data_IF_913761859068
#
_entry.id   IF_913761859068
#
_cell.length_a   1.000
_cell.length_b   1.000
_cell.length_c   1.000
_cell.angle_alpha   90.00
_cell.angle_beta   90.00
_cell.angle_gamma   90.00
#
_symmetry.space_group_name_H-M   'P 1'
#
loop_
_entity.id
_entity.type
_entity.pdbx_description
1 polymer ?
#
# COMPACT_ATOMS: atom_id res chain seq x y z
N UNK A 1 37.98 -2.59 -6.07
CA UNK A 1 36.88 -3.10 -6.61
C UNK A 1 36.46 -4.19 -6.46
N UNK A 2 34.96 -4.02 -6.67
CA UNK A 2 33.82 -4.65 -5.83
C UNK A 2 33.50 -3.72 -4.32
N UNK A 3 32.89 -2.40 -5.23
CA UNK A 3 32.10 -2.08 -4.24
C UNK A 3 30.80 -1.33 -5.19
N UNK A 4 29.09 -1.46 -4.38
CA UNK A 4 28.11 -1.07 -5.14
C UNK A 4 27.50 -2.15 -5.77
N UNK A 5 26.30 -1.75 -5.42
CA UNK A 5 24.77 -2.32 -6.11
C UNK A 5 24.01 -3.38 -5.78
N UNK A 6 23.65 -3.67 -4.45
CA UNK A 6 23.09 -5.04 -3.51
C UNK A 6 21.86 -4.34 -2.86
N UNK A 7 20.80 -3.19 -3.60
CA UNK A 7 19.92 -2.72 -2.88
C UNK A 7 19.03 -2.52 -3.56
N UNK A 8 18.61 -3.49 -4.46
CA UNK A 8 17.12 -3.05 -5.23
C UNK A 8 16.09 -2.90 -4.23
N UNK A 9 15.60 -1.43 -3.63
CA UNK A 9 15.09 -1.12 -3.03
C UNK A 9 13.44 -0.91 -4.04
N UNK A 10 12.75 -1.76 -4.49
CA UNK A 10 11.47 -1.99 -5.38
C UNK A 10 10.28 -2.47 -4.36
N UNK A 11 9.89 -1.95 -4.03
CA UNK A 11 8.52 -2.41 -2.79
C UNK A 11 7.57 -2.26 -4.59
N UNK A 12 7.34 -2.59 -5.02
CA UNK A 12 6.66 -2.95 -6.55
C UNK A 12 5.25 -4.00 -6.11
N UNK A 13 4.29 -3.63 -5.53
CA UNK A 13 3.03 -4.50 -4.67
C UNK A 13 1.98 -4.28 -5.93
N UNK A 14 2.26 -5.55 -6.73
CA UNK A 14 1.78 -6.17 -8.10
C UNK A 14 0.83 -6.93 -7.25
N UNK A 15 -0.35 -7.05 -7.20
CA UNK A 15 -1.62 -7.92 -6.67
C UNK A 15 -2.82 -8.21 -7.29
N UNK A 16 -3.63 -8.23 -8.46
CA UNK A 16 -4.55 -8.81 -8.65
C UNK A 16 -4.44 -9.69 -9.58
N UNK A 17 -4.11 -10.70 -9.37
CA UNK A 17 -4.47 -11.95 -10.04
C UNK A 17 -5.39 -12.54 -10.67
N UNK A 18 -6.17 -12.71 -11.76
CA UNK A 18 -7.94 -13.34 -12.21
C UNK A 18 -7.32 -13.33 -13.49
N UNK A 19 -7.17 -14.79 -14.17
CA UNK A 19 -7.09 -15.78 -14.88
C UNK A 19 -6.47 -15.79 -15.91
N UNK A 20 -6.16 -17.39 -16.15
CA UNK A 20 -5.18 -17.32 -17.61
C UNK A 20 -6.25 -17.08 -18.46
N UNK A 21 -5.49 -16.35 -19.99
CA UNK A 21 -5.61 -15.91 -21.28
C UNK A 21 -6.44 -17.19 -21.45
N UNK A 22 -7.87 -17.14 -22.35
CA UNK A 22 -8.72 -17.80 -22.83
C UNK A 22 -10.03 -18.35 -21.85
N UNK A 23 -10.06 -17.39 -20.60
CA UNK A 23 -11.49 -17.84 -19.72
C UNK A 23 -12.48 -17.52 -20.49
N UNK A 24 -13.61 -18.30 -21.62
CA UNK A 24 -14.81 -17.61 -21.89
C UNK A 24 -15.85 -17.22 -21.03
N UNK A 25 -16.22 -16.08 -21.08
CA UNK A 25 -17.23 -15.32 -20.44
C UNK A 25 -18.40 -15.84 -20.60
N UNK A 26 -19.04 -16.90 -19.24
CA UNK A 26 -19.90 -17.62 -18.64
C UNK A 26 -21.36 -17.15 -18.71
N UNK A 27 -22.33 -16.44 -19.54
CA UNK A 27 -23.43 -16.57 -19.41
C UNK A 27 -24.08 -17.03 -18.01
N UNK A 28 -24.47 -15.94 -17.34
CA UNK A 28 -25.29 -16.92 -15.88
C UNK A 28 -26.24 -17.62 -16.04
N UNK A 29 -26.06 -18.62 -15.56
CA UNK A 29 -26.71 -19.96 -15.86
C UNK A 29 -26.78 -20.35 -14.30
N UNK A 30 -28.44 -20.60 -13.70
CA UNK A 30 -28.42 -20.40 -12.24
C UNK A 30 -28.68 -22.11 -12.41
N UNK A 31 -27.89 -22.37 -11.52
CA UNK A 31 -27.65 -24.10 -11.08
C UNK A 31 -28.45 -24.57 -9.79
N UNK A 32 -29.38 -25.41 -10.07
CA UNK A 32 -30.09 -26.15 -8.63
C UNK A 32 -29.35 -27.50 -8.32
N UNK A 33 -29.71 -27.68 -6.94
CA UNK A 33 -28.94 -28.34 -6.17
C UNK A 33 -28.53 -29.97 -7.16
N UNK A 34 -27.62 -30.84 -6.75
CA UNK A 34 -27.82 -31.64 -5.58
C UNK A 34 -26.25 -32.97 -5.68
N UNK A 35 -26.04 -33.26 -4.50
CA UNK A 35 -25.46 -34.77 -4.25
C UNK A 35 -23.76 -35.55 -4.27
N UNK A 36 -23.60 -35.32 -3.60
CA UNK A 36 -23.11 -36.39 -2.78
C UNK A 36 -21.76 -37.58 -3.06
N UNK A 37 -21.11 -37.21 -2.02
CA UNK A 37 -19.86 -38.60 -1.31
C UNK A 37 -18.53 -39.02 -1.88
N UNK A 38 -17.60 -38.06 -1.10
CA UNK A 38 -16.70 -39.12 -0.23
C UNK A 38 -15.56 -39.53 -1.00
N UNK A 39 -14.61 -39.75 -0.90
CA UNK A 39 -13.41 -40.67 -0.38
C UNK A 39 -11.89 -39.93 0.10
N UNK A 40 -11.85 -40.15 1.11
CA UNK A 40 -10.40 -39.16 1.74
C UNK A 40 -9.01 -39.79 1.16
N UNK A 41 -7.78 -39.07 1.67
CA UNK A 41 -6.25 -39.63 2.03
C UNK A 41 -6.11 -38.74 3.09
N UNK A 42 -6.01 -38.82 4.39
CA UNK A 42 -5.42 -38.36 5.52
C UNK A 42 -4.13 -39.00 4.97
N UNK A 43 -3.08 -37.35 5.52
CA UNK A 43 -1.54 -37.24 6.31
C UNK A 43 -1.68 -35.83 5.99
N UNK A 44 -0.99 -35.28 6.33
CA UNK A 44 0.23 -34.78 7.71
C UNK A 44 -0.14 -33.31 8.45
N UNK A 45 -0.49 -33.51 9.69
CA UNK A 45 -0.29 -32.54 10.47
C UNK A 45 0.06 -31.33 9.58
N UNK A 46 -0.98 -29.69 9.57
CA UNK A 46 -0.11 -28.69 9.76
C UNK A 46 0.28 -27.93 10.57
N UNK A 47 1.37 -28.19 10.15
CA UNK A 47 2.14 -27.49 10.78
C UNK A 47 1.61 -25.85 11.25
N UNK A 48 1.54 -25.47 12.51
CA UNK A 48 0.88 -23.85 12.69
C UNK A 48 2.16 -23.18 12.30
N UNK A 49 1.95 -22.44 10.99
CA UNK A 49 3.56 -22.16 10.55
C UNK A 49 3.28 -21.00 10.00
N UNK A 50 2.61 -20.01 9.86
CA UNK A 50 2.21 -18.45 8.78
C UNK A 50 3.56 -18.48 7.59
N UNK A 51 3.64 -19.43 6.39
CA UNK A 51 5.01 -18.91 5.51
C UNK A 51 4.42 -19.22 3.97
N UNK A 52 3.16 -18.76 3.57
CA UNK A 52 2.70 -18.56 2.38
C UNK A 52 2.00 -17.13 2.57
N UNK A 53 2.41 -16.49 1.89
CA UNK A 53 1.52 -15.46 1.56
C UNK A 53 0.38 -15.33 0.26
N UNK A 54 -0.57 -15.21 1.16
CA UNK A 54 -1.94 -15.08 0.02
C UNK A 54 -1.06 -14.66 -1.44
N UNK A 55 -0.67 -14.09 -1.63
CA UNK A 55 -0.26 -13.42 -2.66
C UNK A 55 0.87 -13.49 -3.94
N UNK A 56 0.70 -13.72 -4.61
CA UNK A 56 2.27 -13.90 -5.72
C UNK A 56 2.78 -13.01 -6.39
N UNK A 57 3.98 -13.03 -6.07
CA UNK A 57 4.67 -11.60 -6.40
C UNK A 57 5.97 -11.82 -7.13
N UNK A 58 6.28 -10.91 -8.33
CA UNK A 58 7.78 -11.03 -9.32
C UNK A 58 8.01 -9.75 -9.61
N UNK A 59 9.47 -10.33 -10.23
CA UNK A 59 10.27 -9.48 -10.10
C UNK A 59 10.58 -9.49 -11.57
N UNK A 60 9.91 -9.89 -12.62
CA UNK A 60 10.33 -10.05 -13.91
C UNK A 60 10.22 -8.80 -14.73
N UNK A 61 8.97 -8.29 -14.37
CA UNK A 61 8.31 -6.99 -15.56
C UNK A 61 9.23 -5.71 -14.99
N UNK A 62 8.92 -5.26 -16.30
CA UNK A 62 9.59 -4.14 -16.18
C UNK A 62 8.47 -3.23 -15.23
N UNK A 63 9.07 -1.79 -14.68
CA UNK A 63 8.49 -1.01 -13.88
C UNK A 63 7.58 -0.50 -14.68
N UNK A 64 7.39 0.25 -16.12
CA UNK A 64 6.15 0.89 -16.47
C UNK A 64 5.46 0.05 -17.00
N UNK A 65 4.85 -1.74 -16.68
CA UNK A 65 4.53 -2.80 -17.21
C UNK A 65 3.36 -2.52 -15.89
N UNK A 66 4.01 -2.67 -14.85
CA UNK A 66 4.17 -2.63 -13.12
C UNK A 66 2.80 -1.18 -13.39
N UNK A 67 3.45 -0.19 -13.02
CA UNK A 67 2.98 1.24 -12.90
C UNK A 67 1.20 1.14 -14.00
N UNK A 68 1.68 0.20 -14.95
CA UNK A 68 0.56 0.28 -16.30
C UNK A 68 -0.46 -0.54 -15.91
N UNK A 69 -0.26 -1.93 -15.07
CA UNK A 69 -1.26 -2.78 -14.35
C UNK A 69 -1.69 -2.38 -12.97
N UNK A 70 -1.25 -1.78 -12.37
CA UNK A 70 -2.07 -0.89 -10.89
C UNK A 70 -2.82 -0.26 -11.11
N UNK A 71 -2.80 0.27 -12.33
CA UNK A 71 -3.64 1.94 -12.69
C UNK A 71 -4.26 1.31 -13.64
N UNK A 72 -4.96 0.06 -13.84
CA UNK A 72 -5.67 -0.33 -14.61
C UNK A 72 -7.20 -0.21 -14.28
N UNK A 73 -7.36 1.39 -13.89
CA UNK A 73 -9.25 1.38 -13.18
C UNK A 73 -10.16 0.65 -14.57
N UNK A 74 -11.13 -0.36 -13.73
CA UNK A 74 -12.16 -0.35 -14.75
C UNK A 74 -13.10 1.19 -15.26
N UNK A 75 -13.48 0.54 -15.86
CA UNK A 75 -14.23 1.87 -16.70
C UNK A 75 -13.22 2.95 -17.57
N UNK A 76 -12.05 2.61 -16.41
CA UNK A 76 -11.18 4.09 -16.95
C UNK A 76 -10.23 3.69 -18.35
N UNK A 77 -9.60 2.73 -18.07
CA UNK A 77 -8.39 1.97 -18.66
C UNK A 77 -8.52 0.48 -18.87
N UNK A 78 -8.47 -0.08 -20.30
CA UNK A 78 -7.93 -1.28 -20.79
C UNK A 78 -7.72 -2.00 -19.52
N UNK A 79 -7.80 -3.47 -18.82
CA UNK A 79 -6.77 -4.55 -18.34
C UNK A 79 -5.51 -4.05 -18.83
N UNK A 80 -3.92 -4.53 -17.95
CA UNK A 80 -2.77 -4.76 -18.92
C UNK A 80 -3.03 -6.46 -18.72
N UNK A 81 -2.90 -6.77 -19.84
CA UNK A 81 -2.40 -7.91 -20.01
C UNK A 81 -1.17 -8.79 -20.54
N UNK A 82 -0.33 -9.25 -19.76
CA UNK A 82 0.65 -10.54 -20.64
C UNK A 82 0.24 -11.38 -21.22
N UNK A 83 1.13 -12.62 -21.91
CA UNK A 83 0.66 -13.35 -22.28
C UNK A 83 -0.19 -14.47 -22.00
N UNK A 84 -0.08 -15.11 -20.54
CA UNK A 84 -0.43 -15.31 -19.76
C UNK A 84 -1.21 -14.92 -18.53
N UNK A 85 -1.21 -13.76 -17.99
CA UNK A 85 -2.31 -12.89 -17.25
C UNK A 85 -2.96 -11.78 -18.01
N UNK A 86 -4.04 -11.51 -16.90
CA UNK A 86 -5.09 -10.49 -17.13
C UNK A 86 -4.79 -9.91 -15.38
N UNK A 87 -4.59 -8.03 -15.77
CA UNK A 87 -4.08 -7.25 -14.37
C UNK A 87 -5.07 -6.76 -14.06
N UNK A 88 -6.01 -6.49 -13.20
CA UNK A 88 -6.46 -4.76 -12.83
C UNK A 88 -5.72 -4.00 -11.97
N UNK A 89 -6.70 -3.27 -11.78
CA UNK A 89 -6.15 -2.10 -10.96
C UNK A 89 -6.06 -2.47 -9.44
N UNK A 90 -5.35 -2.05 -8.20
CA UNK A 90 -4.53 -2.89 -7.58
C UNK A 90 -5.98 -2.22 -6.38
N UNK A 91 -6.56 -1.34 -6.95
CA UNK A 91 -7.80 -0.62 -5.73
C UNK A 91 -8.80 -1.29 -5.37
N UNK A 92 -8.36 -2.31 -6.40
CA UNK A 92 -10.11 -3.39 -6.25
C UNK A 92 -9.51 -4.02 -4.84
N UNK A 93 -8.64 -4.61 -4.78
CA UNK A 93 -7.99 -5.35 -3.56
C UNK A 93 -7.10 -4.67 -2.55
N UNK A 94 -6.64 -3.43 -2.67
CA UNK A 94 -5.97 -3.09 -1.70
C UNK A 94 -5.62 -1.25 -2.40
N UNK A 95 -6.81 -0.57 -1.87
CA UNK A 95 -7.04 0.93 -2.11
C UNK A 95 -5.91 1.72 -1.15
N UNK A 96 -5.67 1.04 -0.32
CA UNK A 96 -4.92 1.00 1.03
C UNK A 96 -3.72 0.53 0.90
N UNK A 97 -2.75 0.73 0.48
CA UNK A 97 -1.65 -0.60 0.17
C UNK A 97 -0.85 -0.70 2.16
N UNK A 98 -1.07 0.05 3.00
CA UNK A 98 -0.87 0.28 4.08
C UNK A 98 0.11 -1.63 5.01
N UNK A 99 -1.09 -2.35 4.99
CA UNK A 99 -1.20 -3.62 5.41
C UNK A 99 0.13 -4.32 4.90
N UNK A 100 0.05 -4.19 3.34
CA UNK A 100 0.65 -4.54 2.73
C UNK A 100 2.42 -4.05 2.41
N UNK A 101 2.39 -2.51 2.71
CA UNK A 101 3.91 -2.43 3.13
C UNK A 101 4.28 -2.78 4.50
N UNK A 102 3.59 -3.03 5.52
CA UNK A 102 4.06 -3.81 6.83
C UNK A 102 4.82 -5.24 6.42
N UNK A 103 3.84 -5.49 5.24
CA UNK A 103 3.95 -7.25 5.21
C UNK A 103 5.00 -7.13 4.23
N UNK A 104 5.46 -6.58 3.42
CA UNK A 104 6.89 -6.82 2.79
C UNK A 104 7.63 -5.57 3.40
N UNK A 105 7.78 -4.52 4.18
CA UNK A 105 8.92 -4.46 5.37
C UNK A 105 9.93 -5.61 6.54
N UNK A 106 8.54 -6.28 6.64
CA UNK A 106 8.61 -7.58 7.40
C UNK A 106 9.43 -8.96 6.83
N UNK A 107 9.14 -8.84 5.92
CA UNK A 107 9.84 -9.99 4.76
C UNK A 107 11.40 -9.79 4.04
N UNK A 108 11.74 -7.98 3.82
CA UNK A 108 12.72 -7.77 3.26
C UNK A 108 13.62 -7.79 4.99
N UNK A 109 12.88 -7.10 5.74
CA UNK A 109 13.95 -6.63 6.72
C UNK A 109 13.25 -7.59 8.40
N UNK A 110 13.62 -8.94 8.59
CA UNK A 110 12.72 -9.75 9.15
C UNK A 110 13.35 -9.44 11.20
N UNK A 111 14.46 -8.96 11.18
CA UNK A 111 15.21 -8.13 12.49
C UNK A 111 14.92 -6.76 12.68
N UNK A 112 14.19 -5.83 11.51
CA UNK A 112 14.04 -4.87 11.67
C UNK A 112 12.89 -4.22 12.45
N UNK A 113 13.05 -3.42 13.37
CA UNK A 113 11.32 -2.66 13.80
C UNK A 113 10.64 -1.76 13.03
N UNK A 114 9.57 -1.74 12.94
CA UNK A 114 8.77 -0.50 12.18
C UNK A 114 9.03 0.78 13.35
N UNK A 115 9.71 2.22 12.99
CA UNK A 115 9.12 2.84 14.18
C UNK A 115 8.36 3.92 14.20
N UNK A 116 8.29 4.24 12.65
CA UNK A 116 7.43 5.14 12.14
C UNK A 116 6.74 4.42 11.03
N UNK A 117 5.48 4.70 11.13
CA UNK A 117 4.53 4.16 9.35
C UNK A 117 3.57 5.86 8.97
N UNK A 118 3.80 6.27 7.82
CA UNK A 118 3.15 7.31 7.15
C UNK A 118 2.26 6.47 6.21
N UNK A 119 0.72 7.16 6.18
CA UNK A 119 0.31 6.72 5.05
C UNK A 119 -0.91 8.01 4.53
N UNK A 120 -0.81 8.22 3.06
CA UNK A 120 -0.96 9.66 2.75
C UNK A 120 -2.04 9.00 1.55
N UNK A 121 -3.37 9.60 1.86
CA UNK A 121 -4.72 9.33 0.90
C UNK A 121 -4.63 10.67 0.02
N UNK A 122 -5.35 10.42 -0.63
CA UNK A 122 -5.54 11.21 -1.92
C UNK A 122 -6.85 12.21 -1.39
N UNK A 123 -7.65 12.39 -0.89
CA UNK A 123 -8.49 12.92 0.14
C UNK A 123 -9.50 12.69 -0.06
N UNK A 124 -11.18 13.03 0.70
CA UNK A 124 -12.32 12.16 0.41
C UNK A 124 -12.96 13.51 0.94
N UNK A 125 -14.15 13.35 0.33
CA UNK A 125 -15.23 13.74 0.48
C UNK A 125 -15.97 13.33 2.09
N UNK A 126 -16.14 14.69 3.10
CA UNK A 126 -17.71 14.18 3.86
C UNK A 126 -18.68 13.28 4.13
N UNK A 127 -18.72 12.50 4.09
CA UNK A 127 -19.63 11.25 4.11
C UNK A 127 -21.26 11.85 4.33
N UNK A 128 -21.90 11.63 2.76
CA UNK A 128 -23.78 12.03 2.61
C UNK A 128 -24.53 11.03 2.39
N UNK A 129 -25.62 11.23 3.24
CA UNK A 129 -26.40 10.17 3.27
C UNK A 129 -26.86 10.10 1.25
N UNK A 130 -27.23 8.94 1.30
CA UNK A 130 -27.56 8.89 -0.46
C UNK A 130 -28.82 8.93 -0.48
N UNK A 131 -29.45 10.21 -1.27
CA UNK A 131 -31.16 9.73 -1.75
C UNK A 131 -31.49 9.56 -2.96
N UNK A 132 -32.37 8.28 -2.43
CA UNK A 132 -32.69 7.90 -4.14
C UNK A 132 -33.55 6.31 -3.38
N UNK A 133 -34.32 5.33 -4.18
CA UNK A 133 -33.88 4.24 -4.06
C UNK A 133 -33.27 3.24 -5.19
N UNK A 134 -32.95 1.74 -4.52
CA UNK A 134 -31.79 1.20 -5.11
C UNK A 134 -32.15 0.80 -6.73
N UNK A 135 -31.63 0.98 -7.84
CA UNK A 135 -31.59 0.60 -9.33
C UNK A 135 -30.12 -0.33 -9.28
N UNK A 136 -30.34 -1.42 -10.23
CA UNK A 136 -29.41 -2.82 -10.53
C UNK A 136 -27.97 -1.58 -10.82
N UNK A 137 -27.70 -0.59 -11.71
CA UNK A 137 -27.11 0.02 -12.20
C UNK A 137 -26.32 0.79 -11.06
N UNK A 138 -26.89 1.36 -9.77
CA UNK A 138 -26.28 1.93 -8.76
C UNK A 138 -25.58 0.54 -7.96
N UNK A 139 -25.77 -0.54 -8.11
CA UNK A 139 -25.23 -1.75 -6.93
C UNK A 139 -24.19 -2.26 -7.63
N UNK A 140 -23.96 -1.97 -8.96
CA UNK A 140 -22.41 -2.23 -9.56
C UNK A 140 -21.28 -1.40 -8.80
N UNK A 141 -21.89 0.09 -9.07
CA UNK A 141 -20.92 1.27 -8.19
C UNK A 141 -20.79 1.31 -7.08
N UNK A 142 -21.96 0.77 -6.37
CA UNK A 142 -21.49 0.31 -4.83
C UNK A 142 -20.41 -0.88 -4.52
N UNK A 143 -20.80 -1.30 -5.13
CA UNK A 143 -19.72 -2.85 -5.00
C UNK A 143 -18.29 -2.51 -5.28
N UNK A 144 -18.05 -1.22 -6.24
CA UNK A 144 -16.58 -1.20 -6.45
C UNK A 144 -16.00 0.11 -5.73
N UNK A 145 -17.10 0.98 -5.38
CA UNK A 145 -17.01 1.93 -4.02
C UNK A 145 -16.27 0.85 -3.21
N UNK A 146 -17.29 0.39 -2.82
CA UNK A 146 -17.04 -0.51 -1.20
C UNK A 146 -15.76 -1.38 -1.65
N UNK A 147 -14.82 -1.97 -2.43
CA UNK A 147 -14.45 -3.01 -2.89
C UNK A 147 -12.88 -1.65 -2.66
N UNK A 148 -13.06 -0.41 -3.41
CA UNK A 148 -12.13 0.82 -3.67
C UNK A 148 -11.98 1.00 -2.03
N UNK A 149 -13.00 1.05 -0.96
CA UNK A 149 -12.49 1.89 0.59
C UNK A 149 -11.85 1.60 1.10
N UNK A 150 -10.74 2.69 1.81
CA UNK A 150 -9.48 2.96 1.88
C UNK A 150 -9.45 2.72 3.30
N UNK A 151 -10.91 2.90 4.05
CA UNK A 151 -11.60 3.23 5.96
C UNK A 151 -11.36 1.12 6.26
N UNK A 152 -11.33 0.46 5.46
CA UNK A 152 -11.02 -0.75 6.50
C UNK A 152 -10.04 -0.80 7.20
N UNK A 153 -8.50 -0.35 6.27
CA UNK A 153 -7.34 -0.69 6.35
C UNK A 153 -7.01 0.49 7.14
N UNK A 154 -7.72 1.93 7.50
CA UNK A 154 -7.56 2.60 8.18
C UNK A 154 -8.03 2.28 9.65
N UNK A 155 -9.46 2.33 9.79
CA UNK A 155 -9.94 1.54 11.11
C UNK A 155 -9.25 -0.04 12.00
N UNK A 156 -8.52 -0.45 10.91
CA UNK A 156 -8.34 -1.71 11.74
C UNK A 156 -6.18 -1.27 12.23
N UNK A 157 -5.52 -0.37 11.34
CA UNK A 157 -4.64 0.33 11.68
C UNK A 157 -4.65 1.28 12.92
N UNK A 158 -5.82 2.41 12.95
CA UNK A 158 -6.04 3.04 13.77
C UNK A 158 -6.37 2.35 15.53
N UNK A 159 -7.08 1.32 14.96
CA UNK A 159 -7.35 0.45 16.50
C UNK A 159 -6.06 -0.49 16.96
N UNK A 160 -5.26 -0.79 16.24
CA UNK A 160 -4.21 -2.18 16.62
C UNK A 160 -2.95 -1.31 16.74
N UNK A 161 -2.34 -0.49 16.01
CA UNK A 161 -1.05 0.45 16.40
C UNK A 161 -0.98 0.81 17.59
N UNK A 162 -1.98 1.73 18.36
CA UNK A 162 -2.11 2.51 19.92
C UNK A 162 -1.69 1.35 20.92
N UNK A 163 -2.02 0.00 20.10
CA UNK A 163 -1.71 -1.13 21.56
C UNK A 163 -0.15 -1.44 21.06
N UNK A 164 0.34 -1.01 20.25
CA UNK A 164 1.99 -0.55 19.82
C UNK A 164 2.71 -0.12 20.33
N UNK A 165 2.78 0.48 21.25
CA UNK A 165 3.92 1.98 21.65
C UNK A 165 4.66 2.47 20.92
N UNK A 166 5.84 1.13 20.26
CA UNK A 166 7.13 1.51 19.92
C UNK A 166 6.77 1.89 18.24
N UNK A 167 5.41 2.06 18.08
CA UNK A 167 5.07 2.23 16.29
C UNK A 167 4.61 3.71 16.60
N UNK A 168 5.28 4.93 15.95
CA UNK A 168 3.97 5.89 15.69
C UNK A 168 3.44 6.05 13.94
N UNK A 169 2.35 5.89 14.06
CA UNK A 169 1.39 5.91 12.56
C UNK A 169 0.70 7.28 13.11
N UNK A 170 0.90 8.24 11.27
CA UNK A 170 0.44 8.85 10.66
C UNK A 170 -0.58 8.84 9.70
N UNK A 171 -1.55 9.14 9.49
CA UNK A 171 -2.65 9.31 8.51
C UNK A 171 -2.80 10.24 8.30
N UNK A 172 -2.18 10.89 7.22
CA UNK A 172 -2.82 12.27 6.41
C UNK A 172 -3.73 12.20 5.26
N UNK A 173 -4.98 12.34 5.66
CA UNK A 173 -5.59 12.10 4.60
C UNK A 173 -6.82 13.98 4.64
N UNK A 174 -7.22 14.57 3.41
CA UNK A 174 -7.93 15.84 3.84
C UNK A 174 -9.35 14.84 3.72
N UNK A 175 -10.68 15.64 4.46
CA UNK A 175 -11.64 15.69 3.97
C UNK A 175 -11.89 17.08 4.13
N UNK A 176 -12.67 17.40 2.42
CA UNK A 176 -13.27 18.39 2.43
C UNK A 176 -14.05 18.28 1.03
N UNK A 177 -14.80 18.90 0.87
CA UNK A 177 -16.07 19.04 -0.54
C UNK A 177 -15.27 19.31 -1.46
N UNK A 178 -14.30 19.91 -1.63
CA UNK A 178 -13.37 20.24 -2.62
C UNK A 178 -12.59 19.15 -3.07
N UNK A 179 -12.76 17.97 -2.52
CA UNK A 179 -11.97 16.61 -3.07
C UNK A 179 -12.66 15.59 -3.69
N UNK A 180 -14.26 16.51 -3.86
CA UNK A 180 -15.00 16.27 -5.00
C UNK A 180 -14.93 16.14 -6.50
N UNK A 181 -13.50 15.06 -6.74
CA UNK A 181 -13.19 15.16 -8.14
C UNK A 181 -12.99 13.87 -8.81
N UNK A 182 -13.05 13.82 -9.85
CA UNK A 182 -13.17 12.59 -10.80
C UNK A 182 -12.30 12.11 -11.07
N UNK A 183 -11.87 10.82 -11.22
CA UNK A 183 -10.89 9.76 -11.51
C UNK A 183 -9.97 10.65 -12.88
N UNK A 184 -11.04 10.40 -13.75
CA UNK A 184 -10.00 11.85 -14.90
C UNK A 184 -10.29 12.83 -15.36
N UNK A 185 -10.63 13.62 -14.12
CA UNK A 185 -10.55 14.87 -14.22
C UNK A 185 -9.11 15.76 -14.74
N UNK A 186 -9.39 16.52 -15.65
CA UNK A 186 -8.24 17.60 -16.37
C UNK A 186 -8.56 18.52 -16.67
N UNK A 187 -9.33 19.47 -16.06
CA UNK A 187 -9.63 20.89 -15.92
C UNK A 187 -8.58 21.33 -14.56
N UNK A 188 -7.73 22.26 -15.05
CA UNK A 188 -7.01 23.23 -13.85
C UNK A 188 -7.78 23.85 -12.76
N UNK A 189 -8.47 23.99 -13.24
CA UNK A 189 -9.45 25.06 -12.16
C UNK A 189 -10.14 23.65 -11.00
N UNK A 190 -10.41 22.91 -11.23
CA UNK A 190 -10.79 21.85 -10.54
C UNK A 190 -9.81 21.36 -9.68
N UNK A 191 -8.12 21.13 -9.98
CA UNK A 191 -7.37 20.52 -9.57
C UNK A 191 -6.97 22.14 -8.49
N UNK A 192 -7.25 23.09 -9.14
CA UNK A 192 -6.81 24.25 -7.65
C UNK A 192 -7.32 24.45 -6.75
N UNK A 193 -8.69 23.83 -6.93
CA UNK A 193 -9.44 23.58 -5.93
C UNK A 193 -9.24 23.13 -4.81
N UNK A 194 -8.46 21.64 -5.09
CA UNK A 194 -8.18 20.50 -4.34
C UNK A 194 -6.54 20.97 -4.10
N UNK A 195 -5.37 21.77 -4.72
CA UNK A 195 -4.91 22.05 -4.21
C UNK A 195 -5.08 22.93 -3.05
N UNK A 196 -5.99 23.82 -3.10
CA UNK A 196 -6.70 24.61 -1.86
C UNK A 196 -6.81 24.25 -0.63
N UNK A 197 -7.63 22.77 -1.24
CA UNK A 197 -8.71 22.21 0.05
C UNK A 197 -7.13 21.57 0.94
N UNK A 198 -6.03 21.26 0.38
CA UNK A 198 -4.85 19.97 0.52
C UNK A 198 -4.24 21.46 1.53
N UNK A 199 -4.07 23.10 0.98
CA UNK A 199 -3.01 23.79 1.63
C UNK A 199 -3.71 24.03 2.88
N UNK A 200 -5.17 24.40 3.07
CA UNK A 200 -5.39 24.61 4.44
C UNK A 200 -5.66 23.38 5.31
N UNK A 201 -5.71 21.98 4.78
CA UNK A 201 -5.83 21.07 5.73
C UNK A 201 -3.85 21.10 6.46
N UNK A 202 -3.49 21.16 5.36
CA UNK A 202 -1.68 20.85 6.01
C UNK A 202 -1.36 22.19 7.18
N UNK A 203 -2.53 23.38 7.04
CA UNK A 203 -2.08 24.34 7.91
C UNK A 203 -2.52 23.98 8.73
N UNK A 204 -3.55 23.36 8.85
CA UNK A 204 -4.88 23.39 10.47
C UNK A 204 -3.91 21.78 10.79
N UNK A 205 -3.22 21.11 10.34
CA UNK A 205 -3.12 19.98 10.85
C UNK A 205 -1.07 19.86 10.90
N UNK A 206 -0.49 21.57 10.76
CA UNK A 206 0.66 21.81 10.97
C UNK A 206 1.79 20.76 11.93
N UNK A 207 1.37 20.78 13.28
CA UNK A 207 1.75 20.24 14.20
C UNK A 207 1.88 18.68 13.74
N UNK A 208 1.36 17.83 13.42
CA UNK A 208 1.00 16.55 13.68
C UNK A 208 2.64 16.07 11.94
N UNK A 209 2.42 17.37 10.82
CA UNK A 209 3.09 17.31 9.89
C UNK A 209 4.76 17.28 10.64
N UNK A 210 4.82 18.50 11.47
CA UNK A 210 5.92 18.80 12.22
C UNK A 210 6.40 17.19 13.23
N UNK A 211 5.68 16.71 14.07
CA UNK A 211 5.81 15.53 14.67
C UNK A 211 6.07 13.91 13.80
N UNK A 212 5.32 14.23 12.31
CA UNK A 212 6.15 12.92 11.66
C UNK A 212 7.44 13.55 10.87
N UNK A 213 7.83 14.39 10.36
CA UNK A 213 8.88 15.05 9.98
C UNK A 213 9.69 14.83 11.25
N UNK A 214 10.10 15.31 12.27
CA UNK A 214 10.44 15.21 13.09
C UNK A 214 10.98 13.59 14.31
N UNK A 215 9.88 12.77 13.35
CA UNK A 215 9.84 11.18 13.85
C UNK A 215 10.65 10.55 12.94
N UNK A 216 10.63 11.05 11.46
CA UNK A 216 11.15 10.69 10.55
C UNK A 216 12.60 10.70 10.45
N UNK A 217 13.38 12.03 11.10
CA UNK A 217 14.48 12.30 11.22
C UNK A 217 15.47 11.95 12.21
N UNK A 218 14.55 11.30 13.54
CA UNK A 218 15.46 11.00 14.55
C UNK A 218 16.80 9.91 14.23
N UNK A 219 16.41 8.78 13.44
CA UNK A 219 17.30 8.00 12.61
C UNK A 219 18.60 8.59 12.10
N UNK A 220 18.30 9.33 11.48
CA UNK A 220 19.46 10.49 10.90
C UNK A 220 20.68 10.69 11.84
N UNK A 221 19.82 11.32 12.79
CA UNK A 221 20.44 12.23 14.51
C UNK A 221 21.60 11.18 14.83
N UNK A 222 20.67 10.09 15.18
CA UNK A 222 21.77 8.85 15.71
C UNK A 222 22.84 8.20 14.46
N UNK A 223 22.66 8.49 13.22
CA UNK A 223 23.87 8.12 12.66
C UNK A 223 24.62 8.82 12.15
N UNK A 224 24.76 9.85 12.19
CA UNK A 224 25.86 11.00 12.16
C UNK A 224 25.90 11.09 13.28
N UNK A 225 25.62 11.45 14.52
CA UNK A 225 26.73 10.88 16.04
C UNK A 225 27.30 9.50 15.63
N UNK A 226 27.36 8.67 15.28
CA UNK A 226 27.29 7.67 15.21
C UNK A 226 28.95 7.73 14.24
N UNK A 227 28.26 8.02 13.18
CA UNK A 227 29.82 8.80 12.13
C UNK A 227 30.78 9.63 12.24
N UNK A 228 29.97 10.34 13.35
CA UNK A 228 31.19 11.53 13.90
C UNK A 228 31.79 10.53 15.23
N UNK A 229 31.25 9.81 15.55
CA UNK A 229 32.26 8.78 16.75
C UNK A 229 32.90 8.20 16.10
N UNK A 230 32.72 7.33 15.29
CA UNK A 230 33.62 6.31 14.15
C UNK A 230 34.83 7.24 13.81
N UNK A 231 34.51 8.43 13.80
CA UNK A 231 35.46 9.29 13.00
C UNK A 231 36.19 10.10 14.21
N UNK A 232 36.19 10.25 15.69
CA UNK A 232 36.93 10.84 16.40
C UNK A 232 37.49 9.49 17.19
N UNK A 233 37.00 8.03 16.74
CA UNK A 233 37.38 6.56 17.49
C UNK A 233 38.41 6.58 16.71
N UNK A 234 38.24 6.67 15.31
CA UNK A 234 39.79 6.79 14.48
C UNK A 234 41.08 7.24 14.27
N UNK A 235 40.63 8.89 14.57
CA UNK A 235 41.31 9.77 14.89
C UNK A 235 42.35 9.44 16.57
N UNK A 236 41.90 9.15 17.52
CA UNK A 236 42.52 8.44 18.35
C UNK A 236 43.42 7.48 18.44
N UNK A 237 43.30 6.41 17.43
CA UNK A 237 44.12 5.35 17.41
C UNK A 237 45.89 5.83 15.99
N UNK A 238 45.52 6.90 15.70
CA UNK A 238 45.96 7.23 14.58
C UNK A 238 47.48 8.27 15.31
N UNK A 239 47.29 8.29 16.62
CA UNK A 239 48.10 9.02 17.43
C UNK A 239 49.26 7.97 18.42
N UNK A 240 49.06 7.20 17.98
CA UNK A 240 49.39 6.16 19.33
C UNK A 240 50.72 5.42 18.80
N UNK A 241 51.45 5.22 17.78
CA UNK A 241 52.61 4.16 17.11
C UNK A 241 53.58 5.56 17.13
N UNK A 242 54.64 5.66 17.74
CA UNK A 242 55.97 6.01 17.57
C UNK A 242 56.99 4.65 17.79
N UNK A 243 56.87 4.09 16.57
CA UNK A 243 58.14 3.12 16.84
C UNK A 243 59.55 3.77 17.15
N UNK A 244 59.78 3.02 17.93
CA UNK A 244 61.43 3.34 18.17
C UNK A 244 62.44 2.28 17.81
#
# INVERSE_FOLDING_TARGET
MCADEDVCLYVYIFLNVRYPVGTPEVPLAISESSGITILGSTTTGAQVGYKRSAFIGSCKYHVWQAIRASSAAPYYLDDFSDDVYRWQDGAIVANNPTIFSIREAQLLWPDAKIDCLVSIGCGSVPTKARKGGWRYLDTGQVLIESACSVDRVEEALSTLLPMLPEIQYFQFNPVDERCDMELDETDPTVWLKLEAAVKDYIQKNSESFKNACERLLLPFAHDEKWTENLKSLTLFQVKGIKCR
#
